data_IF_446474001651
#
_entry.id   IF_446474001651
#
_cell.length_a   1.000
_cell.length_b   1.000
_cell.length_c   1.000
_cell.angle_alpha   90.00
_cell.angle_beta   90.00
_cell.angle_gamma   90.00
#
_symmetry.space_group_name_H-M   'P 1'
#
loop_
_entity.id
_entity.type
_entity.pdbx_description
1 polymer ?
#
# COMPACT_ATOMS: atom_id res chain seq x y z
N UNK A 1 -0.58 1.77 -15.82
CA UNK A 1 -1.18 2.88 -14.73
C UNK A 1 -0.87 4.18 -14.56
N UNK A 2 0.56 4.47 -14.19
CA UNK A 2 1.04 6.17 -14.30
C UNK A 2 0.15 6.98 -15.25
N UNK A 3 0.90 6.76 -16.62
CA UNK A 3 -0.07 7.11 -17.54
C UNK A 3 -1.41 7.38 -17.72
N UNK A 4 -2.23 6.18 -17.89
CA UNK A 4 -3.61 6.32 -17.33
C UNK A 4 -4.10 6.84 -16.19
N UNK A 5 -4.03 7.18 -15.54
CA UNK A 5 -4.52 7.89 -14.40
C UNK A 5 -4.03 9.10 -14.69
N UNK A 6 -3.15 9.47 -15.47
CA UNK A 6 -2.60 10.89 -15.64
C UNK A 6 -3.60 11.22 -16.71
N UNK A 7 -3.63 10.71 -17.52
CA UNK A 7 -4.44 10.69 -18.55
C UNK A 7 -5.69 10.92 -19.18
N UNK A 8 -6.23 9.60 -18.36
CA UNK A 8 -7.77 9.53 -18.37
C UNK A 8 -8.59 10.04 -17.48
N UNK A 9 -7.71 10.71 -16.06
CA UNK A 9 -8.38 10.94 -14.87
C UNK A 9 -7.75 12.51 -14.33
N UNK A 10 -6.39 13.01 -15.04
CA UNK A 10 -6.03 13.74 -14.44
C UNK A 10 -5.41 13.68 -13.39
N UNK A 11 -5.19 12.10 -13.00
CA UNK A 11 -4.57 12.22 -11.33
C UNK A 11 -3.17 11.84 -11.71
N UNK A 12 -2.06 13.10 -10.86
CA UNK A 12 -0.70 12.60 -10.87
C UNK A 12 -0.96 11.56 -9.03
N UNK A 13 0.38 10.38 -9.76
CA UNK A 13 -0.42 9.77 -8.66
C UNK A 13 0.85 9.82 -7.03
N UNK A 14 1.96 10.57 -7.99
CA UNK A 14 2.90 10.89 -6.96
C UNK A 14 3.35 12.41 -7.07
N UNK A 15 4.15 13.17 -5.93
CA UNK A 15 4.13 14.34 -6.07
C UNK A 15 5.71 14.25 -6.00
N UNK A 16 6.81 13.44 -5.88
CA UNK A 16 8.27 13.16 -5.47
C UNK A 16 8.78 12.26 -6.48
N UNK A 17 8.65 12.62 -8.24
CA UNK A 17 8.54 12.01 -9.08
C UNK A 17 10.25 11.31 -8.69
N UNK A 18 11.11 12.54 -8.80
CA UNK A 18 12.31 11.95 -8.32
C UNK A 18 12.89 11.35 -7.54
N UNK A 19 12.53 11.09 -6.52
CA UNK A 19 12.55 10.27 -4.74
C UNK A 19 12.29 9.30 -4.98
N UNK A 20 11.02 9.26 -5.73
CA UNK A 20 10.43 7.99 -6.33
C UNK A 20 11.18 7.19 -7.02
N UNK A 21 11.48 7.33 -8.04
CA UNK A 21 12.73 7.16 -8.98
C UNK A 21 14.19 6.31 -8.18
N UNK A 22 14.75 7.34 -7.41
CA UNK A 22 15.67 7.10 -7.41
C UNK A 22 15.53 5.89 -6.01
N UNK A 23 14.11 5.64 -5.51
CA UNK A 23 13.86 4.21 -4.42
C UNK A 23 13.57 3.29 -4.79
N UNK A 24 12.96 3.10 -6.40
CA UNK A 24 13.13 2.16 -7.18
C UNK A 24 14.48 1.70 -7.78
N UNK A 25 15.02 2.71 -7.89
CA UNK A 25 16.14 2.16 -8.73
C UNK A 25 17.46 1.43 -7.03
N UNK A 26 17.34 1.78 -6.32
CA UNK A 26 17.83 1.27 -5.33
C UNK A 26 17.32 0.08 -4.58
N UNK A 27 16.12 -0.71 -5.14
CA UNK A 27 15.28 -1.80 -4.41
C UNK A 27 16.21 -2.88 -4.99
N UNK A 28 16.43 -4.09 -4.42
CA UNK A 28 17.11 -4.99 -4.19
C UNK A 28 16.05 -6.29 -3.99
N UNK A 29 15.95 -7.26 -4.46
CA UNK A 29 15.48 -8.38 -4.15
C UNK A 29 16.13 -8.97 -3.20
N UNK A 30 15.34 -9.57 -1.90
CA UNK A 30 16.58 -9.99 -1.14
C UNK A 30 16.92 -11.36 -1.53
N UNK A 31 18.49 -12.07 -0.75
CA UNK A 31 18.97 -12.93 -1.20
C UNK A 31 18.75 -14.21 -0.09
N UNK A 32 19.07 -13.37 1.12
CA UNK A 32 19.01 -14.43 2.28
C UNK A 32 17.76 -13.76 3.30
N UNK A 33 16.81 -12.97 2.68
CA UNK A 33 15.39 -12.95 3.48
C UNK A 33 15.39 -12.67 4.88
N UNK A 34 17.06 -12.24 5.33
CA UNK A 34 17.35 -11.38 6.54
C UNK A 34 16.93 -9.72 6.85
N UNK A 35 16.99 -9.60 8.20
CA UNK A 35 16.56 -8.26 8.40
C UNK A 35 17.14 -7.38 7.81
N UNK A 36 18.45 -7.65 7.50
CA UNK A 36 19.29 -6.29 6.72
C UNK A 36 18.81 -5.88 4.96
N UNK A 37 18.56 -7.14 4.91
CA UNK A 37 17.75 -7.37 3.57
C UNK A 37 16.78 -7.13 3.16
N UNK A 38 15.51 -7.38 4.41
CA UNK A 38 13.98 -7.09 4.21
C UNK A 38 13.63 -5.51 4.50
N UNK A 39 13.84 -4.98 5.70
CA UNK A 39 13.87 -4.00 6.39
C UNK A 39 13.96 -3.07 5.27
N UNK A 40 15.15 -2.43 4.43
CA UNK A 40 15.19 -1.22 3.51
C UNK A 40 14.00 -1.43 2.17
N UNK A 41 13.59 -2.69 1.74
CA UNK A 41 13.00 -3.05 0.79
C UNK A 41 11.86 -2.53 1.24
N UNK A 42 10.89 -2.62 2.36
CA UNK A 42 9.57 -2.61 3.24
C UNK A 42 9.48 -0.67 3.45
N UNK A 43 10.57 0.00 3.62
CA UNK A 43 10.94 1.20 3.94
C UNK A 43 10.45 1.78 2.51
N UNK A 44 11.43 1.19 1.64
CA UNK A 44 11.50 1.84 0.14
C UNK A 44 9.77 1.83 -0.44
N UNK A 45 9.57 0.45 -0.48
CA UNK A 45 8.07 -0.15 -0.71
C UNK A 45 6.91 1.35 -0.05
N UNK A 46 7.09 1.62 1.11
CA UNK A 46 6.30 2.15 1.94
C UNK A 46 6.23 3.75 1.52
N UNK A 47 7.50 4.03 1.13
CA UNK A 47 8.12 5.22 0.98
C UNK A 47 7.29 5.24 -0.83
N UNK A 48 6.93 4.77 -1.56
CA UNK A 48 6.98 4.91 -2.62
C UNK A 48 4.91 4.57 -2.96
N UNK A 49 4.65 3.53 -2.28
CA UNK A 49 3.46 3.34 -2.85
C UNK A 49 1.76 3.84 -1.55
N UNK A 50 2.85 4.43 -0.29
CA UNK A 50 2.47 5.19 0.64
C UNK A 50 2.23 6.65 0.78
N UNK A 51 3.77 7.11 0.83
CA UNK A 51 4.52 8.29 1.38
C UNK A 51 3.88 9.36 -0.13
N UNK A 52 4.53 9.16 -0.79
CA UNK A 52 5.05 9.75 -1.86
C UNK A 52 3.60 10.28 -2.56
N UNK A 53 2.85 9.69 -2.51
CA UNK A 53 1.42 9.46 -3.20
C UNK A 53 0.82 11.05 -2.73
N UNK A 54 0.59 11.58 -4.17
CA UNK A 54 -0.15 12.75 -3.84
C UNK A 54 -1.63 12.89 -3.66
N UNK A 55 -1.64 12.87 -2.10
CA UNK A 55 -2.72 12.97 -1.53
C UNK A 55 -4.33 14.56 -1.88
N UNK A 56 -3.62 15.21 -2.52
CA UNK A 56 -4.01 16.73 -2.41
C UNK A 56 -4.72 16.14 -4.18
N UNK A 57 -4.32 15.24 -5.14
CA UNK A 57 -4.83 15.15 -6.34
C UNK A 57 -6.03 14.12 -6.25
N UNK A 58 -5.53 13.09 -5.15
CA UNK A 58 -6.52 12.15 -4.94
C UNK A 58 -7.85 12.81 -4.26
N UNK A 59 -7.52 14.03 -3.51
CA UNK A 59 -8.83 14.77 -2.88
C UNK A 59 -9.57 15.53 -3.63
N UNK A 60 -9.07 16.25 -4.30
CA UNK A 60 -9.53 16.87 -6.03
C UNK A 60 -10.15 16.04 -6.77
N UNK A 61 -9.70 14.63 -6.88
CA UNK A 61 -10.10 13.33 -7.60
C UNK A 61 -11.94 12.73 -6.93
N UNK A 62 -11.70 13.19 -5.77
CA UNK A 62 -12.55 12.80 -4.74
C UNK A 62 -13.87 13.92 -4.85
N UNK A 63 -13.47 15.26 -4.67
CA UNK A 63 -14.09 16.24 -4.44
C UNK A 63 -15.13 16.21 -5.76
N UNK A 64 -14.45 15.87 -6.96
CA UNK A 64 -14.86 15.81 -8.44
C UNK A 64 -16.44 14.78 -8.72
N UNK A 65 -15.73 13.84 -8.79
CA UNK A 65 -16.53 12.24 -8.94
C UNK A 65 -17.38 12.05 -7.98
N UNK A 66 -17.69 12.48 -7.00
CA UNK A 66 -18.65 11.89 -6.18
C UNK A 66 -19.55 12.75 -5.77
N UNK A 67 -20.91 11.77 -5.61
CA UNK A 67 -21.82 12.83 -5.17
C UNK A 67 -22.35 13.57 -3.77
N UNK A 68 -22.15 12.14 -3.24
CA UNK A 68 -22.06 12.39 -1.82
C UNK A 68 -20.92 12.36 -1.11
N UNK A 69 -20.04 12.98 -0.15
CA UNK A 69 -18.93 13.36 -0.05
C UNK A 69 -18.98 12.47 1.59
N UNK A 70 -18.46 11.60 2.36
CA UNK A 70 -17.78 10.90 3.84
C UNK A 70 -17.35 12.80 4.22
N UNK A 71 -17.75 12.77 5.64
CA UNK A 71 -17.62 14.23 6.00
C UNK A 71 -16.39 14.28 6.37
N UNK A 72 -15.41 13.14 6.89
CA UNK A 72 -14.25 12.80 6.82
C UNK A 72 -12.92 12.76 5.81
N UNK A 73 -13.53 12.62 4.56
CA UNK A 73 -12.48 12.43 3.60
C UNK A 73 -11.45 13.35 3.55
N UNK A 74 -11.27 14.66 4.21
CA UNK A 74 -10.51 15.96 4.34
C UNK A 74 -9.19 14.92 5.26
N UNK A 75 -9.65 14.18 5.94
CA UNK A 75 -8.51 13.57 7.25
C UNK A 75 -8.31 12.04 6.58
N UNK A 76 -8.28 11.61 4.96
CA UNK A 76 -8.34 10.34 4.63
C UNK A 76 -6.50 10.58 4.15
N UNK A 77 -5.70 9.07 4.77
CA UNK A 77 -5.21 9.40 4.58
C UNK A 77 -4.48 7.89 3.13
N UNK A 78 -2.98 8.04 2.24
CA UNK A 78 -3.41 7.49 0.47
C UNK A 78 -4.10 6.10 0.45
N UNK A 79 -4.19 4.89 1.63
CA UNK A 79 -4.23 3.80 1.24
C UNK A 79 -5.75 4.11 1.33
N UNK A 80 -6.54 5.09 2.41
CA UNK A 80 -8.14 4.95 2.05
C UNK A 80 -8.79 5.45 0.35
N UNK A 81 -7.92 6.78 0.37
CA UNK A 81 -7.80 7.24 -1.45
C UNK A 81 -7.82 5.66 -2.04
N UNK A 82 -6.70 4.56 -1.92
CA UNK A 82 -6.57 3.99 -2.72
C UNK A 82 -7.98 2.90 -2.77
N UNK A 83 -8.20 2.58 -1.66
CA UNK A 83 -9.27 1.50 -1.09
C UNK A 83 -10.78 2.75 -1.68
N UNK A 84 -10.87 3.63 -1.77
CA UNK A 84 -12.27 4.22 -2.79
C UNK A 84 -11.88 4.43 -3.85
N UNK A 85 -11.21 4.43 -4.64
CA UNK A 85 -10.94 4.39 -6.30
C UNK A 85 -11.39 2.95 -6.74
N UNK A 86 -11.20 2.18 -6.12
CA UNK A 86 -11.14 0.55 -5.82
C UNK A 86 -12.80 0.33 -5.38
N UNK A 87 -13.15 1.13 -4.59
CA UNK A 87 -14.72 0.61 -4.49
C UNK A 87 -15.60 1.56 -5.26
N UNK A 88 -15.10 1.92 -6.12
CA UNK A 88 -15.92 2.62 -7.39
C UNK A 88 -15.90 1.46 -8.52
N UNK A 89 -15.36 0.54 -8.50
CA UNK A 89 -15.43 -0.68 -9.32
C UNK A 89 -15.63 -2.10 -9.00
N UNK A 90 -15.24 -2.23 -7.46
CA UNK A 90 -15.44 -3.44 -6.79
C UNK A 90 -16.70 -3.21 -5.57
N UNK A 91 -17.92 -3.78 -6.38
CA UNK A 91 -18.70 -3.81 -5.22
C UNK A 91 -19.58 -5.10 -4.11
N UNK A 92 -17.97 -5.50 -4.26
CA UNK A 92 -17.94 -6.97 -2.87
C UNK A 92 -16.57 -6.22 -1.89
N UNK A 93 -17.61 -6.40 -0.66
CA UNK A 93 -16.36 -5.42 0.46
C UNK A 93 -15.57 -6.53 0.68
N UNK A 94 -15.73 -7.46 0.93
CA UNK A 94 -14.24 -9.00 1.34
C UNK A 94 -13.74 -8.74 0.10
N UNK A 95 -14.03 -8.36 -1.32
CA UNK A 95 -13.19 -8.97 -2.33
C UNK A 95 -12.14 -7.53 -2.26
N UNK A 96 -13.09 -6.17 -1.81
CA UNK A 96 -12.19 -5.30 -1.40
C UNK A 96 -11.58 -4.61 -0.67
N UNK A 97 -11.39 -5.53 0.44
CA UNK A 97 -10.33 -5.50 1.58
C UNK A 97 -9.56 -6.47 1.38
N UNK A 98 -9.62 -7.42 0.64
CA UNK A 98 -8.58 -8.73 0.38
C UNK A 98 -7.61 -7.82 -0.61
N UNK A 99 -8.65 -7.26 -1.41
CA UNK A 99 -7.44 -6.69 -2.49
C UNK A 99 -6.29 -5.62 -1.84
N UNK A 100 -6.85 -4.64 -1.03
CA UNK A 100 -6.38 -3.37 0.07
C UNK A 100 -5.64 -3.79 1.04
N UNK A 101 -5.54 -5.30 1.62
CA UNK A 101 -5.01 -5.40 2.15
C UNK A 101 -3.17 -5.58 2.81
N UNK A 102 -2.72 -5.76 1.51
CA UNK A 102 -1.31 -5.64 1.05
C UNK A 102 -1.03 -4.50 1.72
N UNK A 103 -1.07 -2.96 1.31
CA UNK A 103 -0.74 -2.10 1.77
C UNK A 103 -0.99 -1.74 3.38
N UNK A 104 -1.99 -2.37 3.52
CA UNK A 104 -1.94 -2.35 5.04
C UNK A 104 -0.59 -2.75 6.10
N UNK A 105 -1.00 -4.09 5.52
CA UNK A 105 0.34 -5.07 5.69
C UNK A 105 1.77 -4.47 6.12
N UNK A 106 1.52 -3.42 4.74
CA UNK A 106 3.07 -3.07 4.00
C UNK A 106 3.27 -1.62 5.34
N UNK A 107 1.90 -1.22 5.78
CA UNK A 107 2.47 -0.05 6.63
C UNK A 107 2.81 -0.45 8.28
N UNK A 108 1.88 -1.59 8.45
CA UNK A 108 2.47 -2.62 10.07
C UNK A 108 3.57 -3.21 9.84
N UNK A 109 4.04 -3.56 8.89
CA UNK A 109 5.70 -4.01 8.69
C UNK A 109 6.30 -3.02 8.98
N UNK A 110 6.28 -1.43 8.20
CA UNK A 110 6.89 -0.70 8.68
C UNK A 110 6.55 -0.15 10.32
N UNK A 111 5.90 0.10 10.64
CA UNK A 111 5.53 0.55 12.07
C UNK A 111 6.47 -0.38 13.11
N UNK A 112 6.64 -1.96 12.89
CA UNK A 112 7.25 -2.82 13.55
C UNK A 112 8.27 -2.26 13.53
N UNK A 113 9.22 -2.22 12.14
CA UNK A 113 10.80 -1.93 11.88
C UNK A 113 11.28 -0.61 12.02
N UNK A 114 10.66 -0.04 12.32
CA UNK A 114 10.63 1.55 12.15
C UNK A 114 10.39 2.54 13.10
N UNK A 115 9.01 2.03 14.02
CA UNK A 115 8.81 3.02 15.04
C UNK A 115 8.51 2.63 16.48
N UNK A 116 9.17 3.29 17.26
CA UNK A 116 8.89 2.72 19.11
C UNK A 116 7.64 3.06 19.03
N UNK A 117 7.20 1.67 19.42
CA UNK A 117 5.77 0.72 19.42
C UNK A 117 5.94 0.34 21.01
N UNK A 118 4.57 0.68 21.39
CA UNK A 118 4.81 -0.42 22.86
C UNK A 118 4.91 -1.88 22.49
N UNK A 119 5.59 -3.01 23.31
CA UNK A 119 5.56 -4.49 22.90
C UNK A 119 4.17 -5.09 22.84
N UNK A 120 2.94 -4.98 23.03
CA UNK A 120 1.72 -5.15 23.30
C UNK A 120 1.64 -4.94 21.99
N UNK A 121 1.84 -3.53 21.47
CA UNK A 121 1.76 -3.37 20.21
C UNK A 121 1.91 -3.78 18.92
N UNK A 122 3.65 -4.15 19.11
CA UNK A 122 4.05 -4.91 18.20
C UNK A 122 3.84 -6.02 18.18
N UNK A 123 3.62 -6.87 19.31
CA UNK A 123 2.41 -8.47 19.39
C UNK A 123 1.29 -9.00 18.42
N UNK A 124 0.42 -7.71 19.03
CA UNK A 124 -0.60 -7.51 18.00
C UNK A 124 -0.54 -7.21 16.30
N UNK A 125 0.18 -6.33 15.74
CA UNK A 125 0.69 -6.28 14.65
C UNK A 125 1.09 -8.05 13.59
N UNK A 126 1.98 -8.03 14.55
CA UNK A 126 2.63 -9.62 13.93
C UNK A 126 1.35 -10.23 14.35
N UNK A 127 0.71 -10.53 15.10
CA UNK A 127 -0.31 -11.38 14.62
C UNK A 127 -1.63 -11.56 14.03
N UNK A 128 -1.79 -9.88 13.65
CA UNK A 128 -2.40 -9.33 12.23
C UNK A 128 -1.68 -9.90 10.92
N UNK A 129 -0.27 -9.40 10.59
CA UNK A 129 0.13 -10.41 9.86
C UNK A 129 -0.16 -11.31 9.86
N UNK A 130 0.58 -11.95 10.62
CA UNK A 130 0.54 -13.66 10.32
C UNK A 130 -0.53 -14.15 9.90
N UNK A 131 -1.86 -13.67 10.68
CA UNK A 131 -3.35 -14.35 10.34
C UNK A 131 -3.35 -13.59 8.94
N UNK A 132 -2.84 -12.57 8.26
CA UNK A 132 -3.65 -11.79 6.99
C UNK A 132 -3.13 -12.45 6.09
N UNK A 133 -1.58 -13.14 6.38
CA UNK A 133 -1.05 -14.02 4.94
C UNK A 133 -0.67 -15.12 5.06
N UNK A 134 -1.82 -15.92 6.16
CA UNK A 134 -1.79 -17.30 6.52
C UNK A 134 -0.49 -17.56 6.80
N UNK A 135 0.55 -17.21 7.24
CA UNK A 135 1.90 -18.15 7.44
C UNK A 135 1.51 -18.55 8.86
N UNK A 136 2.71 -19.19 9.91
CA UNK A 136 2.76 -20.13 10.73
C UNK A 136 3.50 -19.07 12.00
N UNK A 137 4.36 -18.51 11.86
CA UNK A 137 4.85 -17.46 12.71
C UNK A 137 5.33 -16.31 11.78
N UNK A 138 5.56 -15.03 12.55
CA UNK A 138 6.41 -13.57 11.92
C UNK A 138 7.84 -14.02 11.66
N UNK A 139 8.39 -14.77 12.12
CA UNK A 139 10.22 -14.85 11.49
C UNK A 139 10.22 -15.56 10.24
N UNK A 140 9.12 -16.49 9.51
CA UNK A 140 9.00 -17.16 8.40
C UNK A 140 9.37 -15.98 7.35
N UNK A 141 10.40 -15.23 7.29
CA UNK A 141 10.30 -13.57 6.87
C UNK A 141 10.65 -14.01 5.36
N UNK A 142 11.04 -14.76 4.68
CA UNK A 142 11.10 -15.27 3.20
C UNK A 142 9.54 -15.46 2.42
N UNK A 143 8.37 -16.51 3.34
CA UNK A 143 6.92 -16.54 2.96
C UNK A 143 6.65 -15.28 2.70
N UNK A 144 6.68 -14.21 4.21
CA UNK A 144 6.13 -13.24 4.42
C UNK A 144 6.39 -12.34 3.52
N UNK A 145 7.78 -12.05 3.22
CA UNK A 145 7.85 -11.50 1.49
C UNK A 145 7.26 -11.31 1.29
N UNK A 146 7.46 -13.04 0.06
CA UNK A 146 6.80 -13.47 -0.93
C UNK A 146 5.76 -13.23 -1.37
N UNK A 147 4.31 -13.64 -0.03
CA UNK A 147 3.13 -13.40 0.06
C UNK A 147 2.87 -11.88 0.06
N UNK A 148 3.57 -11.07 0.42
CA UNK A 148 3.82 -9.09 0.42
C UNK A 148 3.60 -9.08 -0.45
N UNK A 149 4.69 -9.32 -1.72
CA UNK A 149 4.70 -8.76 -2.93
C UNK A 149 4.18 -9.35 -3.61
N UNK A 150 3.33 -11.08 -3.37
CA UNK A 150 2.40 -11.32 -4.19
C UNK A 150 0.89 -10.34 -4.24
N UNK A 151 1.00 -10.35 -2.88
CA UNK A 151 -0.62 -9.42 -2.80
C UNK A 151 -0.48 -8.06 -3.36
N UNK A 152 0.93 -7.24 -3.49
CA UNK A 152 1.06 -5.99 -4.12
C UNK A 152 0.65 -6.01 -5.04
N UNK A 153 1.17 -7.21 -6.00
CA UNK A 153 1.50 -6.78 -7.15
C UNK A 153 -0.12 -7.11 -7.73
N UNK A 154 -0.77 -8.37 -7.12
CA UNK A 154 -2.24 -8.50 -7.56
C UNK A 154 -3.37 -7.10 -7.10
N UNK A 155 -2.60 -6.40 -6.43
CA UNK A 155 -3.50 -5.55 -5.88
C UNK A 155 -3.37 -4.02 -6.98
N UNK A 156 -2.15 -3.86 -7.50
CA UNK A 156 -1.50 -2.68 -9.06
C UNK A 156 -2.44 -3.68 -10.04
N UNK A 157 -2.15 -4.69 -10.52
CA UNK A 157 -2.78 -5.50 -11.68
C UNK A 157 -4.16 -5.53 -11.66
N UNK A 158 -4.89 -5.53 -10.29
CA UNK A 158 -6.61 -5.03 -10.18
C UNK A 158 -6.68 -3.45 -10.14
N UNK A 159 -6.17 -2.65 -9.77
CA UNK A 159 -6.00 -1.39 -10.16
C UNK A 159 -5.78 -0.75 -11.58
N UNK A 160 -4.69 -1.56 -12.10
CA UNK A 160 -4.74 -1.03 -13.74
C UNK A 160 -5.97 -1.86 -14.50
N UNK A 161 -6.54 -2.76 -14.74
CA UNK A 161 -7.44 -3.63 -14.58
C UNK A 161 -8.37 -2.62 -14.99
N UNK A 162 -8.99 -1.55 -13.75
CA UNK A 162 -10.27 -0.86 -13.49
C UNK A 162 -10.26 0.61 -13.95
N UNK A 163 -8.32 0.98 -14.01
CA UNK A 163 -8.87 2.29 -14.42
C UNK A 163 -8.34 2.47 -15.88
N UNK A 164 -8.02 1.22 -17.10
CA UNK A 164 -7.90 1.21 -18.33
C UNK A 164 -9.79 1.39 -18.80
#
# INVERSE_FOLDING_TARGET
>A
MYDTLKQKHSLDLHHLDKEVINEIENINKPITYSDLEVKPVISALHKILIEAVNISNFKNYYENNVGKKDKNYKQWKSIKYYQFILSQYISDEDELRKIIAPLYLLNDLRIIYFHLVSTDEVEKLKNNIVSSLSINRFDETEIMYNKLMEGLKALFVKFNEVIE
#
